data_IF_807116223290
#
_entry.id   IF_807116223290
#
_cell.length_a   1.000
_cell.length_b   1.000
_cell.length_c   1.000
_cell.angle_alpha   90.00
_cell.angle_beta   90.00
_cell.angle_gamma   90.00
#
_symmetry.space_group_name_H-M   'P 1'
#
loop_
_entity.id
_entity.type
_entity.pdbx_description
1 polymer ?
#
# COMPACT_ATOMS: atom_id res chain seq x y z
N UNK A 1 -12.42 60.81 0.93
CA UNK A 1 -11.25 59.78 0.83
C UNK A 1 -11.69 58.92 2.02
N UNK A 2 -11.91 58.78 3.20
CA UNK A 2 -12.10 57.20 3.79
C UNK A 2 -12.67 56.15 3.16
N UNK A 3 -13.74 56.92 2.35
CA UNK A 3 -14.28 55.41 1.60
C UNK A 3 -14.07 55.01 0.28
N UNK A 4 -12.82 55.56 -0.13
CA UNK A 4 -12.30 55.28 -1.07
C UNK A 4 -10.63 53.80 -0.46
N UNK A 5 -10.59 54.44 0.67
CA UNK A 5 -9.46 53.34 0.98
C UNK A 5 -10.10 52.34 1.65
N UNK A 6 -11.16 52.26 2.10
CA UNK A 6 -11.87 50.78 2.30
C UNK A 6 -12.48 49.86 1.34
N UNK A 7 -12.43 50.65 -0.32
CA UNK A 7 -12.92 50.07 -1.13
C UNK A 7 -11.81 49.12 -1.58
N UNK A 8 -10.51 49.61 -1.25
CA UNK A 8 -9.42 49.25 -1.70
C UNK A 8 -8.99 48.09 -1.32
N UNK A 9 -8.90 48.47 0.30
CA UNK A 9 -8.75 47.10 1.27
C UNK A 9 -9.72 46.03 1.19
N UNK A 10 -10.52 46.36 0.75
CA UNK A 10 -11.87 44.86 0.39
C UNK A 10 -11.52 44.48 -0.56
N UNK A 11 -11.31 45.14 -1.93
CA UNK A 11 -10.53 44.39 -3.04
C UNK A 11 -9.25 43.21 -2.91
N UNK A 12 -8.54 43.61 -1.76
CA UNK A 12 -7.22 43.27 -1.62
C UNK A 12 -7.41 42.01 -0.56
N UNK A 13 -7.98 42.10 -0.03
CA UNK A 13 -8.87 40.65 1.09
C UNK A 13 -9.63 40.04 -0.33
N UNK A 14 -10.32 40.67 -0.72
CA UNK A 14 -10.78 39.01 -2.09
C UNK A 14 -10.08 38.46 -2.72
N UNK A 15 -8.76 39.11 -3.17
CA UNK A 15 -7.39 38.38 -3.96
C UNK A 15 -6.96 37.30 -3.46
N UNK A 16 -6.96 37.56 -1.90
CA UNK A 16 -6.13 36.25 -1.22
C UNK A 16 -7.13 35.15 -1.22
N UNK A 17 -8.25 34.67 -1.58
CA UNK A 17 -9.09 33.67 -1.23
C UNK A 17 -9.58 32.91 -2.21
N UNK A 18 -8.50 33.21 -3.18
CA UNK A 18 -8.38 32.00 -4.67
C UNK A 18 -7.12 30.90 -4.58
N UNK A 19 -7.04 30.52 -2.90
CA UNK A 19 -5.99 29.79 -2.73
C UNK A 19 -6.57 28.12 -3.42
N UNK A 20 -6.28 28.20 -4.88
CA UNK A 20 -6.72 26.50 -5.19
C UNK A 20 -5.98 25.37 -3.98
N UNK A 21 -7.35 24.97 -4.25
CA UNK A 21 -6.63 23.46 -3.32
C UNK A 21 -6.04 22.81 -3.95
N UNK A 22 -4.31 22.86 -3.87
CA UNK A 22 -3.26 21.72 -3.98
C UNK A 22 -4.09 20.59 -4.23
N UNK A 23 -3.95 19.98 -5.43
CA UNK A 23 -4.42 18.54 -5.68
C UNK A 23 -3.24 17.76 -5.09
N UNK A 24 -2.97 17.36 -4.02
CA UNK A 24 -2.46 16.54 -3.39
C UNK A 24 -1.94 15.54 -4.36
N UNK A 25 -1.29 15.06 -5.44
CA UNK A 25 -0.68 14.38 -6.10
C UNK A 25 -1.12 13.07 -5.27
N UNK A 26 -2.21 12.06 -5.46
CA UNK A 26 -2.11 10.74 -4.72
C UNK A 26 -1.14 10.00 -5.57
N UNK A 27 -0.34 10.17 -4.66
CA UNK A 27 0.97 9.12 -5.15
C UNK A 27 0.73 7.92 -4.33
N UNK A 28 1.60 6.84 -4.94
CA UNK A 28 1.27 5.20 -4.44
C UNK A 28 1.48 5.10 -3.10
N UNK A 29 0.19 4.83 -2.39
CA UNK A 29 0.41 4.06 -1.07
C UNK A 29 0.95 2.70 -0.56
N UNK A 30 1.25 2.37 -0.11
CA UNK A 30 2.60 1.36 0.08
C UNK A 30 1.59 0.29 1.41
N UNK A 31 1.57 -0.55 0.39
CA UNK A 31 0.86 -1.67 1.26
C UNK A 31 1.87 -3.04 2.12
N UNK A 32 1.05 -3.87 2.56
CA UNK A 32 1.77 -5.00 3.04
C UNK A 32 1.65 -5.78 1.93
N UNK A 33 3.09 -6.44 1.99
CA UNK A 33 3.38 -7.14 1.07
C UNK A 33 4.33 -6.25 0.10
N UNK A 34 4.53 -5.05 -0.13
CA UNK A 34 5.64 -4.41 -0.67
C UNK A 34 6.89 -4.49 -0.17
N UNK A 35 7.73 -4.43 -1.27
CA UNK A 35 9.08 -4.51 -0.98
C UNK A 35 9.62 -3.38 -1.47
N UNK A 36 10.45 -2.34 0.10
CA UNK A 36 11.35 -1.09 -0.32
C UNK A 36 12.26 -1.33 -0.36
N UNK A 37 13.09 -0.29 -1.31
CA UNK A 37 14.84 -0.42 -1.67
C UNK A 37 14.77 1.02 -1.02
N UNK A 38 15.70 1.01 0.22
CA UNK A 38 16.39 1.83 0.78
C UNK A 38 17.55 2.20 0.53
N UNK A 39 17.79 3.64 0.28
CA UNK A 39 19.32 4.03 0.12
C UNK A 39 19.84 4.45 1.35
N UNK A 40 20.66 4.96 1.83
CA UNK A 40 21.39 6.19 2.64
C UNK A 40 22.41 7.09 2.28
N UNK A 41 23.13 7.58 1.48
CA UNK A 41 24.59 8.28 0.57
C UNK A 41 25.35 8.37 1.63
N UNK A 42 25.17 8.80 2.78
CA UNK A 42 25.92 8.94 4.16
C UNK A 42 26.47 7.73 4.22
N UNK A 43 26.05 6.78 4.52
CA UNK A 43 26.24 5.11 4.67
C UNK A 43 26.21 4.31 4.25
N UNK A 44 26.59 3.10 3.24
CA UNK A 44 26.04 2.48 2.02
C UNK A 44 25.90 1.08 3.42
N UNK A 45 26.34 0.91 4.41
CA UNK A 45 26.02 -0.40 4.75
C UNK A 45 24.31 -0.44 5.32
N UNK A 46 23.79 0.95 5.40
CA UNK A 46 22.36 1.04 5.77
C UNK A 46 21.47 0.44 4.34
N UNK A 47 22.22 0.52 3.20
CA UNK A 47 20.97 0.54 1.43
C UNK A 47 20.78 -1.30 2.27
N UNK A 48 19.78 -0.93 1.79
CA UNK A 48 18.93 -2.58 1.92
C UNK A 48 17.38 -3.15 1.60
N UNK A 49 16.96 -3.85 1.06
CA UNK A 49 15.20 -4.11 0.40
C UNK A 49 14.98 -4.98 2.30
N UNK A 50 13.85 -4.03 1.92
CA UNK A 50 12.76 -4.01 3.25
C UNK A 50 11.72 -4.67 2.96
N UNK A 51 10.62 -5.65 3.42
CA UNK A 51 9.37 -6.52 3.15
C UNK A 51 8.54 -5.70 4.28
N UNK A 52 7.58 -5.01 3.23
CA UNK A 52 6.40 -4.14 4.48
C UNK A 52 5.82 -5.77 5.03
N UNK A 53 5.74 -5.88 6.26
CA UNK A 53 4.94 -7.30 6.90
C UNK A 53 3.47 -6.67 7.09
N UNK A 54 2.88 -7.65 7.37
CA UNK A 54 0.99 -7.99 6.96
C UNK A 54 0.14 -6.70 8.01
N UNK A 55 1.37 -6.47 9.28
CA UNK A 55 1.24 -5.12 10.41
C UNK A 55 1.36 -3.84 9.30
N UNK A 56 1.52 -3.92 8.54
CA UNK A 56 1.95 -2.60 7.48
C UNK A 56 3.64 -1.77 8.09
N UNK A 57 4.23 -2.39 9.21
CA UNK A 57 5.47 -2.13 9.36
C UNK A 57 6.56 -2.77 8.97
N UNK A 58 7.62 -2.04 9.04
CA UNK A 58 9.02 -2.43 8.54
C UNK A 58 9.92 -2.26 9.31
N UNK A 59 11.20 -2.93 9.36
CA UNK A 59 12.39 -2.77 10.65
C UNK A 59 13.52 -2.32 10.03
N UNK A 60 14.57 -1.23 10.36
CA UNK A 60 15.26 -0.64 9.75
C UNK A 60 16.32 -0.96 10.99
N UNK A 61 17.36 -0.24 10.66
CA UNK A 61 18.81 -0.50 11.48
C UNK A 61 18.71 1.01 11.97
N UNK A 62 19.55 1.14 13.56
CA UNK A 62 19.40 2.41 13.77
C UNK A 62 18.07 3.28 14.50
N UNK A 63 17.29 2.96 13.44
CA UNK A 63 15.54 3.27 14.00
C UNK A 63 14.79 2.26 14.59
N UNK A 64 14.87 1.10 13.89
CA UNK A 64 14.06 -0.14 15.17
C UNK A 64 12.44 -0.30 13.52
N UNK A 65 11.40 -0.71 14.48
CA UNK A 65 10.14 -0.71 13.86
C UNK A 65 9.42 0.61 13.38
N UNK A 66 9.15 0.68 12.28
CA UNK A 66 8.36 1.79 11.52
C UNK A 66 7.30 1.22 10.72
N UNK A 67 6.08 1.85 10.59
CA UNK A 67 5.37 2.08 9.94
C UNK A 67 5.54 3.00 8.55
N UNK A 68 5.14 1.07 7.25
CA UNK A 68 4.86 2.19 6.07
C UNK A 68 3.88 1.85 5.29
N UNK A 69 2.78 1.25 5.78
CA UNK A 69 1.54 0.70 5.35
C UNK A 69 0.74 2.09 5.72
N UNK A 70 -0.24 2.02 4.06
CA UNK A 70 -0.96 3.28 3.98
C UNK A 70 -0.08 4.92 3.90
N UNK A 71 1.32 4.62 3.74
CA UNK A 71 2.05 5.80 3.87
C UNK A 71 2.60 5.82 2.42
N UNK A 72 2.96 7.63 2.09
CA UNK A 72 3.35 7.81 1.02
C UNK A 72 4.72 7.23 0.76
N UNK A 73 5.39 7.10 -0.01
CA UNK A 73 7.24 6.76 -0.26
C UNK A 73 8.03 8.33 0.35
N UNK A 74 7.36 9.64 0.09
CA UNK A 74 7.81 10.27 0.46
C UNK A 74 7.64 10.14 2.36
N UNK A 75 6.54 10.09 2.76
CA UNK A 75 6.32 10.32 3.90
C UNK A 75 6.72 9.11 4.93
N UNK A 76 7.40 8.35 4.42
CA UNK A 76 8.58 6.79 4.79
C UNK A 76 9.75 7.82 4.23
N UNK A 77 10.12 7.90 4.07
CA UNK A 77 11.30 9.25 3.56
C UNK A 77 11.72 10.22 4.52
N UNK A 78 10.54 10.88 4.92
CA UNK A 78 10.58 11.87 5.88
C UNK A 78 10.99 11.31 7.42
N UNK A 79 9.96 9.97 7.64
CA UNK A 79 10.02 9.36 8.55
C UNK A 79 11.62 9.02 8.83
N UNK A 80 12.17 8.15 7.98
CA UNK A 80 13.61 7.86 8.43
C UNK A 80 14.37 8.64 7.94
N UNK A 81 14.44 9.95 7.71
CA UNK A 81 15.27 10.94 8.03
C UNK A 81 15.15 11.62 9.04
N UNK A 82 13.78 11.60 9.97
CA UNK A 82 13.52 11.65 11.34
C UNK A 82 14.36 11.06 12.25
N UNK A 83 14.34 9.83 12.00
CA UNK A 83 14.90 8.54 12.91
C UNK A 83 16.39 8.01 12.36
N UNK A 84 16.62 8.65 11.77
CA UNK A 84 18.18 8.49 11.26
C UNK A 84 18.95 9.91 12.07
N UNK A 85 18.35 10.97 11.93
CA UNK A 85 19.22 11.98 12.60
C UNK A 85 19.57 12.11 13.76
N UNK A 86 19.29 11.50 14.76
CA UNK A 86 19.85 11.38 15.75
C UNK A 86 21.63 10.54 15.91
N UNK A 87 21.52 9.67 15.10
CA UNK A 87 22.67 9.10 14.97
C UNK A 87 23.71 9.79 13.62
N UNK A 88 23.12 10.98 13.00
CA UNK A 88 24.21 11.32 11.94
C UNK A 88 24.54 13.07 12.70
N UNK A 89 25.80 13.63 12.33
CA UNK A 89 25.90 15.38 12.75
C UNK A 89 25.47 16.19 11.67
N UNK A 90 24.56 15.62 10.84
CA UNK A 90 24.08 16.18 9.84
C UNK A 90 22.73 15.08 8.92
N UNK A 91 21.62 15.84 8.85
CA UNK A 91 20.48 14.66 8.62
C UNK A 91 21.29 14.17 6.90
N UNK A 92 20.51 12.66 7.14
CA UNK A 92 20.70 11.48 5.83
C UNK A 92 20.47 12.26 4.90
N UNK A 93 20.74 12.00 3.87
CA UNK A 93 20.11 11.89 2.68
C UNK A 93 19.54 10.48 1.68
N UNK A 94 18.46 10.53 2.45
CA UNK A 94 17.76 8.92 1.99
C UNK A 94 16.81 8.93 1.12
N UNK A 95 16.80 7.51 0.28
CA UNK A 95 16.16 7.46 -0.93
C UNK A 95 15.62 6.26 -0.91
N UNK A 96 13.70 6.05 -0.90
CA UNK A 96 12.89 5.13 -0.77
C UNK A 96 12.48 4.84 -2.29
N UNK A 97 12.05 3.84 -2.71
CA UNK A 97 11.84 3.42 -3.89
C UNK A 97 11.15 2.04 -3.35
N UNK A 98 9.97 1.86 -4.63
CA UNK A 98 9.14 0.07 -3.94
C UNK A 98 9.77 -0.38 -5.47
N UNK A 99 10.39 -1.67 -4.93
CA UNK A 99 11.29 -2.04 -5.94
C UNK A 99 10.18 -3.72 -6.36
N UNK A 100 9.56 -4.16 -5.50
CA UNK A 100 8.47 -5.11 -5.86
C UNK A 100 7.30 -4.70 -5.39
N UNK A 101 5.71 -4.73 -6.01
CA UNK A 101 4.89 -4.03 -5.77
C UNK A 101 4.55 -5.42 -4.98
N UNK A 102 3.68 -5.66 -3.33
CA UNK A 102 2.41 -6.49 -2.77
C UNK A 102 2.06 -7.12 -4.08
N UNK A 103 2.09 -8.47 -4.38
CA UNK A 103 1.28 -9.42 -5.93
C UNK A 103 0.23 -9.15 -4.76
N UNK A 104 -0.78 -8.85 -5.18
CA UNK A 104 -2.52 -9.25 -4.41
C UNK A 104 -2.18 -10.64 -4.86
N UNK A 105 -2.56 -11.16 -3.58
CA UNK A 105 -3.04 -12.56 -4.10
C UNK A 105 -3.68 -12.85 -5.05
N UNK A 106 -3.63 -13.72 -6.03
CA UNK A 106 -4.48 -14.34 -7.19
C UNK A 106 -5.84 -14.18 -6.64
N UNK A 107 -6.86 -13.31 -6.72
CA UNK A 107 -8.71 -13.44 -6.57
C UNK A 107 -8.61 -15.06 -6.31
N UNK A 108 -8.97 -15.33 -4.59
CA UNK A 108 -8.66 -16.97 -4.41
C UNK A 108 -9.12 -17.69 -5.86
N UNK A 109 -8.24 -18.46 -6.41
CA UNK A 109 -8.39 -19.25 -7.55
C UNK A 109 -8.81 -20.44 -6.96
N UNK A 110 -10.48 -20.02 -8.08
CA UNK A 110 -11.69 -21.04 -7.85
C UNK A 110 -10.50 -22.77 -7.71
N UNK A 111 -10.43 -23.10 -7.14
CA UNK A 111 -9.94 -24.55 -6.69
C UNK A 111 -10.75 -25.24 -7.29
N UNK A 112 -11.33 -25.64 -9.08
CA UNK A 112 -11.85 -26.57 -9.21
C UNK A 112 -10.90 -27.61 -9.13
N UNK A 113 -11.87 -28.90 -8.31
CA UNK A 113 -11.76 -30.13 -8.23
C UNK A 113 -11.96 -30.84 -9.11
N UNK A 114 -11.63 -31.80 -9.92
CA UNK A 114 -12.23 -32.53 -10.93
C UNK A 114 -13.22 -34.21 -10.13
N UNK A 115 -14.16 -34.32 -9.70
CA UNK A 115 -14.45 -35.64 -9.39
C UNK A 115 -15.09 -36.58 -10.29
N UNK A 116 -14.94 -37.58 -10.22
CA UNK A 116 -15.68 -38.93 -10.90
C UNK A 116 -16.57 -38.93 -10.10
N UNK A 117 -17.82 -39.02 -10.70
CA UNK A 117 -19.01 -40.14 -10.01
C UNK A 117 -19.37 -41.13 -10.90
N UNK A 118 -19.70 -42.63 -9.73
CA UNK A 118 -19.82 -43.46 -10.84
C UNK A 118 -21.05 -44.13 -9.94
N UNK A 119 -21.66 -44.72 -10.72
CA UNK A 119 -23.02 -45.65 -9.46
C UNK A 119 -24.02 -45.22 -9.69
N UNK A 120 -25.25 -45.60 -9.23
CA UNK A 120 -26.76 -45.59 -9.60
C UNK A 120 -27.36 -44.27 -9.39
N UNK A 121 -26.93 -43.05 -10.69
CA UNK A 121 -27.08 -41.69 -10.36
C UNK A 121 -27.08 -41.32 -11.94
N UNK A 122 -28.17 -40.47 -12.03
CA UNK A 122 -28.97 -40.30 -13.32
C UNK A 122 -27.66 -39.55 -14.74
N UNK A 123 -26.52 -38.86 -13.80
CA UNK A 123 -25.68 -38.58 -14.73
C UNK A 123 -24.11 -38.91 -14.61
N UNK A 124 -23.78 -40.19 -14.40
CA UNK A 124 -22.12 -40.53 -14.12
C UNK A 124 -21.41 -39.26 -15.43
N UNK A 125 -20.30 -39.59 -14.51
CA UNK A 125 -18.85 -38.73 -15.49
C UNK A 125 -17.95 -37.77 -14.16
N UNK A 126 -17.10 -37.13 -15.30
CA UNK A 126 -16.75 -36.41 -15.01
C UNK A 126 -17.38 -35.30 -14.75
N UNK A 127 -17.36 -34.42 -13.32
CA UNK A 127 -17.80 -33.02 -12.99
C UNK A 127 -17.14 -32.62 -12.09
N UNK A 128 -16.89 -30.71 -12.45
CA UNK A 128 -16.08 -30.10 -11.77
C UNK A 128 -16.58 -29.22 -10.52
N UNK A 129 -15.78 -29.66 -9.23
CA UNK A 129 -16.58 -28.46 -8.36
C UNK A 129 -15.61 -27.66 -7.90
N UNK A 130 -16.76 -26.75 -7.52
CA UNK A 130 -15.87 -25.34 -6.68
C UNK A 130 -15.10 -26.03 -5.28
N UNK A 131 -14.26 -25.82 -4.61
CA UNK A 131 -13.72 -25.49 -4.02
C UNK A 131 -14.50 -24.96 -2.74
N UNK A 132 -15.17 -25.95 -1.54
CA UNK A 132 -15.45 -25.17 -0.65
C UNK A 132 -17.65 -25.73 -0.67
N UNK A 133 -17.36 -26.67 -2.07
CA UNK A 133 -18.78 -27.39 -2.03
C UNK A 133 -19.10 -28.63 -1.23
N UNK A 134 -20.04 -28.81 -0.64
CA UNK A 134 -20.29 -30.01 0.65
C UNK A 134 -20.68 -30.75 -0.46
N UNK A 135 -20.37 -32.20 -0.12
CA UNK A 135 -20.59 -33.71 -0.47
C UNK A 135 -22.12 -33.33 -0.84
N UNK A 136 -23.18 -33.35 0.09
CA UNK A 136 -24.48 -32.38 0.33
C UNK A 136 -25.03 -31.97 -0.44
N UNK A 137 -24.29 -30.88 -0.77
CA UNK A 137 -24.41 -29.94 -2.04
C UNK A 137 -24.48 -30.33 -3.34
N UNK A 138 -23.33 -31.36 -3.52
CA UNK A 138 -22.21 -32.03 -4.93
C UNK A 138 -23.89 -33.08 -5.25
N UNK A 139 -24.39 -33.70 -4.00
CA UNK A 139 -25.51 -34.73 -4.49
C UNK A 139 -26.55 -34.34 -5.20
N UNK A 140 -26.89 -33.21 -4.57
CA UNK A 140 -28.45 -32.62 -4.95
C UNK A 140 -28.47 -31.46 -6.01
N UNK A 141 -27.10 -31.51 -6.41
CA UNK A 141 -26.76 -31.58 -7.90
C UNK A 141 -26.76 -32.70 -8.91
N UNK A 142 -26.73 -33.88 -8.38
CA UNK A 142 -26.20 -34.98 -8.79
C UNK A 142 -27.50 -35.84 -9.50
N UNK A 143 -28.26 -35.79 -8.38
CA UNK A 143 -29.39 -36.70 -8.53
C UNK A 143 -30.66 -36.20 -9.35
#
# INVERSE_FOLDING_TARGET
MRTRLLAVMATILALFSLGAPATAQDGYSIKSGDVLEIEVLEDASLNRQVLVLPDGSFSFPLVGTMQAGGMTVEQVRAALVGGLSANFAVPPSVYVSVRALAQSAPAAVERTISVYVMGEINVPGKKEITSGTTILQFLAQSG
#
